data_IF_973239152322
#
_entry.id   IF_973239152322
#
_cell.length_a   1.000
_cell.length_b   1.000
_cell.length_c   1.000
_cell.angle_alpha   90.00
_cell.angle_beta   90.00
_cell.angle_gamma   90.00
#
_symmetry.space_group_name_H-M   'P 1'
#
loop_
_entity.id
_entity.type
_entity.pdbx_description
1 polymer ?
#
# COMPACT_ATOMS: atom_id res chain seq x y z
N UNK A 1 -20.07 -17.07 5.11
CA UNK A 1 -20.04 -16.20 6.06
C UNK A 1 -19.04 -15.36 6.75
N UNK A 2 -18.04 -16.13 7.08
CA UNK A 2 -16.49 -15.91 7.73
C UNK A 2 -15.63 -15.15 6.37
N UNK A 3 -15.71 -16.25 5.16
CA UNK A 3 -14.98 -15.53 4.00
C UNK A 3 -15.43 -14.40 3.26
N UNK A 4 -16.60 -14.09 3.23
CA UNK A 4 -17.15 -13.29 2.71
C UNK A 4 -17.07 -11.82 3.58
N UNK A 5 -17.12 -11.66 4.81
CA UNK A 5 -16.89 -10.85 6.07
C UNK A 5 -15.01 -10.20 5.54
N UNK A 6 -14.22 -11.37 5.65
CA UNK A 6 -12.78 -11.17 5.13
C UNK A 6 -12.88 -10.47 3.76
N UNK A 7 -13.25 -10.96 3.00
CA UNK A 7 -13.49 -10.22 1.42
C UNK A 7 -13.64 -8.94 1.64
N UNK A 8 -14.72 -8.34 2.79
CA UNK A 8 -15.26 -7.50 2.79
C UNK A 8 -14.50 -6.00 3.56
N UNK A 9 -12.87 -6.67 4.48
CA UNK A 9 -12.04 -6.01 5.12
C UNK A 9 -11.29 -6.01 3.82
N UNK A 10 -10.71 -6.86 3.60
CA UNK A 10 -9.64 -6.50 2.02
C UNK A 10 -9.77 -5.85 1.11
N UNK A 11 -11.16 -6.14 0.83
CA UNK A 11 -11.60 -5.11 -0.64
C UNK A 11 -11.58 -3.43 0.03
N UNK A 12 -11.81 -3.66 1.62
CA UNK A 12 -11.25 -2.00 1.65
C UNK A 12 -10.13 -1.63 2.11
N UNK A 13 -9.42 -1.99 2.41
CA UNK A 13 -7.81 -1.86 2.00
C UNK A 13 -7.39 -1.91 1.00
N UNK A 14 -7.95 -2.42 0.20
CA UNK A 14 -7.37 -2.63 -1.71
C UNK A 14 -8.00 -1.12 -2.20
N UNK A 15 -9.20 -0.87 -1.89
CA UNK A 15 -9.69 1.09 -2.14
C UNK A 15 -8.31 2.31 -1.03
N UNK A 16 -8.39 1.14 -0.33
CA UNK A 16 -7.37 1.98 0.38
C UNK A 16 -6.21 2.49 -0.45
N UNK A 17 -5.37 1.41 -0.75
CA UNK A 17 -4.09 1.36 -1.35
C UNK A 17 -4.18 1.65 -3.14
N UNK A 18 -5.39 1.63 -3.39
CA UNK A 18 -5.85 2.21 -4.67
C UNK A 18 -5.83 3.81 -4.57
N UNK A 19 -6.29 4.25 -3.91
CA UNK A 19 -6.60 5.38 -3.74
C UNK A 19 -4.93 6.25 -3.47
N UNK A 20 -4.52 5.98 -2.57
CA UNK A 20 -3.18 6.63 -2.24
C UNK A 20 -2.07 6.30 -3.13
N UNK A 21 -2.20 5.42 -4.01
CA UNK A 21 -0.95 4.57 -4.87
C UNK A 21 -1.51 5.57 -6.68
N UNK A 22 -0.31 5.93 -6.89
CA UNK A 22 -0.20 6.49 -8.33
C UNK A 22 -1.26 7.74 -8.30
N UNK A 23 -1.48 8.42 -7.13
CA UNK A 23 -2.01 9.92 -7.51
C UNK A 23 -1.26 10.71 -7.79
N UNK A 24 -1.59 11.39 -9.04
CA UNK A 24 -0.58 12.43 -9.34
C UNK A 24 -0.54 13.60 -9.00
N UNK A 25 -1.36 14.53 -8.00
CA UNK A 25 -1.06 15.34 -6.95
C UNK A 25 -2.36 15.62 -6.37
N UNK A 26 -1.78 15.99 -4.67
CA UNK A 26 -2.58 16.34 -3.79
C UNK A 26 -2.14 17.53 -3.37
N UNK A 27 -3.84 18.42 -3.52
CA UNK A 27 -3.02 20.11 -3.06
C UNK A 27 -1.97 20.94 -4.25
N UNK A 28 -0.96 20.92 -3.62
CA UNK A 28 0.27 22.05 -4.12
C UNK A 28 1.52 21.09 -4.20
N UNK A 29 1.70 19.98 -3.66
CA UNK A 29 2.59 19.17 -3.96
C UNK A 29 2.39 18.02 -5.21
N UNK A 30 3.14 18.14 -6.12
CA UNK A 30 3.49 17.20 -7.29
C UNK A 30 4.15 16.41 -7.23
N UNK A 31 4.97 16.24 -5.92
CA UNK A 31 5.89 14.51 -5.25
C UNK A 31 5.36 14.25 -3.86
N UNK A 32 3.76 14.19 -3.93
CA UNK A 32 3.06 13.53 -2.80
C UNK A 32 3.12 12.13 -2.42
N UNK A 33 3.49 11.65 -3.94
CA UNK A 33 3.52 9.77 -4.13
C UNK A 33 4.98 9.63 -3.52
N UNK A 34 5.99 10.28 -3.74
CA UNK A 34 7.28 9.65 -3.26
C UNK A 34 8.33 10.34 -2.30
N UNK A 35 7.62 10.73 -1.46
CA UNK A 35 7.93 11.22 -0.23
C UNK A 35 7.55 10.46 1.35
N UNK A 36 8.65 9.73 2.16
CA UNK A 36 8.45 9.11 3.48
C UNK A 36 7.69 7.76 3.20
N UNK A 37 6.14 7.82 3.77
CA UNK A 37 4.76 6.83 4.30
C UNK A 37 4.85 6.29 2.54
N UNK A 38 4.51 7.01 1.99
CA UNK A 38 3.88 7.51 0.54
C UNK A 38 4.47 6.19 -0.46
N UNK A 39 5.85 6.86 -0.23
CA UNK A 39 7.09 5.95 -1.16
C UNK A 39 7.46 4.25 -0.48
N UNK A 40 7.16 3.99 0.78
CA UNK A 40 6.77 2.52 1.47
C UNK A 40 5.71 1.61 0.67
N UNK A 41 4.64 2.92 0.68
CA UNK A 41 3.39 1.91 0.17
C UNK A 41 3.18 1.68 -1.57
N UNK A 42 4.09 2.78 -2.04
CA UNK A 42 4.92 2.13 -3.72
C UNK A 42 5.24 1.03 -3.80
N UNK A 43 6.24 0.73 -2.68
CA UNK A 43 7.15 -0.15 -2.69
C UNK A 43 6.55 -1.42 -2.23
N UNK A 44 5.76 -1.24 -1.18
CA UNK A 44 4.84 -2.36 -1.17
C UNK A 44 3.84 -3.06 -1.79
N UNK A 45 2.86 -2.09 -2.98
CA UNK A 45 2.48 -2.20 -4.14
C UNK A 45 2.80 -3.29 -4.94
N UNK A 46 4.48 -2.88 -4.80
CA UNK A 46 5.27 -3.56 -6.04
C UNK A 46 5.66 -4.81 -5.59
N UNK A 47 6.13 -4.89 -4.49
CA UNK A 47 5.87 -6.51 -3.50
C UNK A 47 4.99 -7.25 -4.00
N UNK A 48 4.08 -7.15 -3.24
CA UNK A 48 2.60 -7.26 -3.90
C UNK A 48 2.03 -8.01 -4.59
N UNK A 49 1.76 -7.18 -5.98
CA UNK A 49 1.21 -7.00 -7.31
C UNK A 49 2.09 -7.63 -8.34
N UNK A 50 3.93 -7.07 -8.75
CA UNK A 50 4.46 -7.31 -9.10
C UNK A 50 5.69 -8.41 -8.74
N UNK A 51 5.43 -9.12 -8.54
CA UNK A 51 6.28 -10.47 -8.38
C UNK A 51 6.80 -10.91 -9.37
N UNK A 52 8.22 -11.38 -9.37
CA UNK A 52 9.04 -11.85 -10.32
C UNK A 52 9.40 -12.97 -10.13
N UNK A 53 10.18 -13.97 -10.87
CA UNK A 53 10.21 -15.19 -10.12
C UNK A 53 12.19 -15.17 -10.72
N UNK A 54 12.94 -16.23 -10.59
CA UNK A 54 14.67 -15.96 -10.44
C UNK A 54 14.69 -15.53 -11.59
N UNK A 55 13.90 -16.17 -12.85
CA UNK A 55 14.15 -15.99 -14.42
C UNK A 55 13.61 -14.42 -14.67
N UNK A 56 12.84 -13.57 -13.83
CA UNK A 56 12.26 -12.38 -14.26
C UNK A 56 11.08 -12.40 -14.94
N UNK A 57 10.19 -13.55 -15.13
CA UNK A 57 8.98 -13.78 -15.59
C UNK A 57 7.95 -13.67 -14.62
N UNK A 58 6.97 -12.71 -14.74
CA UNK A 58 6.08 -12.12 -13.34
C UNK A 58 5.38 -13.40 -12.85
N UNK A 59 5.32 -13.24 -12.12
CA UNK A 59 4.50 -14.51 -11.06
C UNK A 59 3.00 -13.44 -10.57
N UNK A 60 2.44 -14.12 -10.54
CA UNK A 60 0.86 -14.05 -9.92
C UNK A 60 0.54 -14.87 -9.09
N UNK A 61 0.72 -14.60 -7.68
CA UNK A 61 -0.15 -15.92 -6.65
C UNK A 61 -0.97 -14.83 -5.63
N UNK A 62 -2.44 -15.32 -6.10
CA UNK A 62 -3.44 -14.73 -5.09
C UNK A 62 -3.33 -15.34 -3.58
N UNK A 63 -2.59 -16.33 -3.09
CA UNK A 63 -1.86 -16.44 -1.85
C UNK A 63 -1.48 -15.87 -1.58
N UNK A 64 -0.50 -15.19 -2.01
CA UNK A 64 0.97 -14.65 -1.68
C UNK A 64 0.02 -13.07 -1.14
N UNK A 65 -0.66 -12.83 -2.36
CA UNK A 65 -1.76 -11.23 -1.87
C UNK A 65 -2.42 -11.37 -0.75
N UNK A 66 -3.78 -13.05 -0.59
CA UNK A 66 -4.42 -12.40 0.30
C UNK A 66 -3.75 -12.79 1.50
N UNK A 67 -2.61 -13.41 1.83
CA UNK A 67 -1.58 -13.53 3.20
C UNK A 67 -1.39 -11.97 3.47
N UNK A 68 -0.81 -11.12 2.46
CA UNK A 68 0.44 -10.57 2.71
C UNK A 68 -1.15 -9.10 3.27
N UNK A 69 -2.52 -9.03 3.01
CA UNK A 69 -3.23 -7.85 2.77
C UNK A 69 -4.06 -8.38 4.29
N UNK A 70 -3.78 -9.71 4.21
CA UNK A 70 -4.38 -9.86 5.85
C UNK A 70 -3.58 -9.47 7.05
N UNK A 71 -2.26 -9.72 6.94
CA UNK A 71 -0.97 -9.33 7.35
C UNK A 71 -1.25 -8.04 7.60
N UNK A 72 -1.09 -6.71 6.47
CA UNK A 72 -1.48 -5.38 7.00
C UNK A 72 -2.28 -5.15 7.63
N UNK A 73 -3.47 -5.92 7.32
CA UNK A 73 -4.97 -4.98 8.23
C UNK A 73 -5.02 -5.89 9.55
N UNK A 74 -4.36 -6.67 9.37
CA UNK A 74 -3.78 -7.36 11.02
C UNK A 74 -3.02 -5.80 11.96
N UNK A 75 -2.16 -5.74 11.13
CA UNK A 75 -1.13 -4.72 11.79
C UNK A 75 0.13 -5.53 12.55
N UNK A 76 0.31 -6.63 12.01
CA UNK A 76 1.35 -7.46 12.59
C UNK A 76 2.74 -6.86 12.62
N UNK A 77 3.84 -7.28 13.45
CA UNK A 77 5.02 -7.24 13.83
C UNK A 77 6.25 -7.52 12.38
N UNK A 78 5.59 -8.80 11.88
CA UNK A 78 6.52 -9.40 10.75
C UNK A 78 6.80 -8.27 9.72
N UNK A 79 8.56 -8.92 9.61
CA UNK A 79 9.00 -6.96 8.64
C UNK A 79 9.10 -8.13 7.33
N UNK A 80 9.14 -7.23 5.80
CA UNK A 80 8.98 -7.82 5.14
C UNK A 80 10.23 -6.53 4.21
N UNK A 81 10.95 -7.27 3.29
CA UNK A 81 11.79 -6.42 2.81
C UNK A 81 11.21 -5.83 1.63
N UNK A 82 11.51 -4.80 1.21
CA UNK A 82 10.54 -3.78 0.50
C UNK A 82 12.23 -3.28 -0.63
N UNK A 83 11.67 -3.54 -1.99
CA UNK A 83 13.08 -2.90 -2.95
C UNK A 83 12.61 -2.50 -3.61
N UNK A 84 13.45 -1.15 -4.12
CA UNK A 84 13.13 -0.58 -5.47
C UNK A 84 13.55 -0.64 -6.62
N UNK A 85 12.44 -0.49 -7.77
CA UNK A 85 12.81 -1.43 -9.27
C UNK A 85 14.17 -0.98 -9.97
N UNK A 86 15.13 -0.42 -9.80
CA UNK A 86 16.25 0.20 -9.92
C UNK A 86 17.13 -0.59 -8.57
N UNK A 87 16.58 -1.37 -7.55
CA UNK A 87 17.44 -2.23 -6.90
C UNK A 87 18.94 -1.27 -5.75
N UNK A 88 18.44 -0.17 -5.94
CA UNK A 88 19.44 0.85 -4.85
C UNK A 88 18.96 1.05 -3.99
N UNK A 89 17.36 0.67 -3.77
CA UNK A 89 16.63 1.10 -1.83
C UNK A 89 16.54 0.25 -1.56
N UNK A 90 16.85 -0.27 -0.76
CA UNK A 90 16.29 -1.62 0.08
C UNK A 90 15.74 -1.11 1.75
N UNK A 91 14.84 -1.35 1.93
CA UNK A 91 13.99 -0.70 3.18
C UNK A 91 13.37 -1.96 4.05
N UNK A 92 13.46 -2.43 4.99
CA UNK A 92 12.93 -3.46 5.74
C UNK A 92 11.88 -2.86 6.55
N UNK A 93 10.56 -3.07 6.80
CA UNK A 93 9.54 -2.97 7.42
C UNK A 93 8.79 -3.17 7.86
N UNK A 94 7.84 -3.15 9.08
CA UNK A 94 6.75 -4.41 9.76
C UNK A 94 5.08 -3.75 9.02
N UNK A 95 4.56 -4.19 9.07
CA UNK A 95 3.28 -4.98 8.79
C UNK A 95 2.52 -3.95 9.64
N UNK A 96 2.53 -3.64 10.73
CA UNK A 96 2.01 -2.72 11.71
C UNK A 96 2.61 -1.21 11.52
N UNK A 97 3.81 -0.86 11.17
CA UNK A 97 4.41 0.10 9.90
C UNK A 97 3.47 0.71 9.14
N UNK A 98 3.28 -0.72 8.32
CA UNK A 98 2.66 -0.25 6.73
C UNK A 98 1.22 0.00 7.15
N UNK A 99 0.71 -0.38 8.01
CA UNK A 99 -0.90 -0.39 8.19
C UNK A 99 -0.85 1.20 8.86
N UNK A 100 -0.12 1.40 9.53
CA UNK A 100 -0.05 2.81 10.11
C UNK A 100 0.20 3.50 9.34
N UNK A 101 0.98 3.46 8.03
CA UNK A 101 1.04 4.72 6.93
C UNK A 101 -0.25 4.94 5.87
N UNK A 102 -0.49 3.99 5.46
CA UNK A 102 -1.84 3.27 5.27
C UNK A 102 -3.05 4.75 5.57
N UNK A 103 -3.10 4.06 6.94
CA UNK A 103 -4.20 4.99 7.35
C UNK A 103 -3.83 6.51 7.67
N UNK A 104 -2.67 7.12 7.59
CA UNK A 104 -1.88 8.08 7.57
C UNK A 104 -2.41 8.81 6.79
N UNK A 105 -1.92 8.50 5.40
CA UNK A 105 -1.99 8.67 4.01
C UNK A 105 -3.20 8.96 3.44
N UNK A 106 -4.04 7.96 3.96
CA UNK A 106 -6.14 7.45 3.35
C UNK A 106 -6.89 8.88 4.17
N UNK A 107 -6.29 9.04 5.21
CA UNK A 107 -7.06 9.96 5.98
C UNK A 107 -6.33 11.74 5.83
N UNK A 108 -4.81 11.97 5.11
CA UNK A 108 -4.90 13.09 4.90
C UNK A 108 -5.75 13.38 3.66
N UNK A 109 -5.76 12.03 2.85
CA UNK A 109 -6.32 12.54 1.12
C UNK A 109 -7.96 13.09 1.59
N UNK A 110 -8.40 12.29 2.20
CA UNK A 110 -9.83 12.28 3.43
C UNK A 110 -9.92 13.98 3.70
N UNK A 111 -9.50 14.37 4.35
CA UNK A 111 -9.48 15.90 5.25
C UNK A 111 -9.23 16.81 3.81
N UNK A 112 -8.26 16.69 2.95
CA UNK A 112 -7.83 17.68 1.74
C UNK A 112 -9.26 17.75 0.81
N UNK A 113 -10.01 16.18 0.97
CA UNK A 113 -10.91 16.45 -0.21
C UNK A 113 -12.02 17.07 0.55
N UNK A 114 -12.70 16.75 1.72
CA UNK A 114 -13.48 17.67 2.18
C UNK A 114 -13.61 19.17 2.48
N UNK A 115 -12.44 19.50 1.94
CA UNK A 115 -12.01 20.97 2.19
C UNK A 115 -12.64 21.98 0.94
N UNK A 116 -12.72 20.97 -0.35
CA UNK A 116 -13.42 21.52 -1.57
C UNK A 116 -14.64 21.64 -1.56
N UNK A 117 -15.29 21.58 -0.71
CA UNK A 117 -17.19 21.50 -0.87
C UNK A 117 -17.69 23.00 -0.20
N UNK A 118 -16.57 24.05 0.61
CA UNK A 118 -17.01 25.18 0.85
C UNK A 118 -16.10 26.10 -0.23
N UNK A 119 -16.68 26.43 -1.38
CA UNK A 119 -16.32 27.16 -2.32
C UNK A 119 -17.65 27.88 -3.53
#
# INVERSE_FOLDING_TARGET
>A
MFQEMENGRLFRILCKLATINERPVLGMDPQWSETGDRYLLKLFRDYVFHQVTEDGSPWLDLGHIVQCLNKLDAGVAEKIMLMSRDEQNVLIVSFADLHRCLDQSFTEIVQNTCQGVTS
#
